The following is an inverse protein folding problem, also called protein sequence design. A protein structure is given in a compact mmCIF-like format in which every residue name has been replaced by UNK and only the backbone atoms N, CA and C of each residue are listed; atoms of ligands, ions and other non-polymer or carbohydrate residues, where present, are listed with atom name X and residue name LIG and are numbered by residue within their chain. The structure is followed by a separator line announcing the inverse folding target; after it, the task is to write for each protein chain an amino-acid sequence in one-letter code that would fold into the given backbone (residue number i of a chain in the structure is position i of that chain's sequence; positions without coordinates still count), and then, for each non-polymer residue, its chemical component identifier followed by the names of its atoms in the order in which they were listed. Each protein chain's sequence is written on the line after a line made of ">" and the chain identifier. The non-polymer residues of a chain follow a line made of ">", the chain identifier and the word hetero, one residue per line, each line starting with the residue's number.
data_IF_221962215483
#
_entry.id   IF_221962215483
#
_cell.length_a   1.000
_cell.length_b   1.000
_cell.length_c   1.000
_cell.angle_alpha   90.00
_cell.angle_beta   90.00
_cell.angle_gamma   90.00
#
_symmetry.space_group_name_H-M   'P 1'
#
loop_
_entity.id
_entity.type
_entity.pdbx_description
1 polymer ?
#
# COMPACT_ATOMS: atom_id res chain seq x y z
N UNK A 1 -36.46 24.55 19.28
CA UNK A 1 -35.46 24.43 20.45
C UNK A 1 -36.05 23.15 20.75
N UNK A 2 -34.54 22.48 21.23
CA UNK A 2 -34.21 21.06 21.86
C UNK A 2 -32.75 21.25 22.03
N UNK A 3 -31.68 21.99 22.23
CA UNK A 3 -31.67 21.53 24.02
C UNK A 3 -30.27 20.44 23.31
N UNK A 4 -29.14 21.05 23.75
CA UNK A 4 -28.03 20.43 23.65
C UNK A 4 -27.95 19.51 25.31
N UNK A 5 -27.40 18.41 24.95
CA UNK A 5 -26.14 17.85 25.64
C UNK A 5 -25.00 17.23 26.07
N UNK A 6 -23.77 18.41 26.55
CA UNK A 6 -22.36 18.01 26.69
C UNK A 6 -22.16 17.02 27.69
N UNK A 7 -21.00 15.84 27.52
CA UNK A 7 -20.35 15.09 28.49
C UNK A 7 -19.13 15.63 28.63
N UNK A 8 -19.03 16.19 30.26
CA UNK A 8 -18.02 16.57 31.17
C UNK A 8 -17.69 15.65 31.29
N UNK A 9 -16.32 15.11 31.21
CA UNK A 9 -15.52 14.14 32.04
C UNK A 9 -14.67 14.96 32.89
N UNK A 10 -14.87 14.73 34.41
CA UNK A 10 -13.33 15.40 35.38
C UNK A 10 -13.43 14.65 36.44
N UNK A 11 -12.33 14.99 36.88
CA UNK A 11 -11.76 14.24 38.68
C UNK A 11 -10.75 13.13 37.94
N UNK A 12 -9.60 12.62 38.96
CA UNK A 12 -9.00 13.01 39.90
C UNK A 12 -7.24 13.28 39.95
N UNK A 13 -6.99 14.58 40.88
CA UNK A 13 -6.02 14.87 41.71
C UNK A 13 -5.28 13.61 42.35
N UNK A 14 -4.20 13.27 42.23
CA UNK A 14 -3.55 12.75 43.45
C UNK A 14 -1.94 13.17 43.76
N UNK A 15 -2.18 13.88 45.19
CA UNK A 15 -0.64 14.47 45.37
C UNK A 15 -0.24 13.15 46.31
N UNK A 16 0.97 12.82 46.45
CA UNK A 16 1.63 12.46 47.64
C UNK A 16 3.10 12.35 47.99
N UNK A 17 3.55 13.02 49.24
CA UNK A 17 4.51 14.30 49.58
C UNK A 17 5.68 13.44 49.89
N UNK A 18 7.17 13.75 50.13
CA UNK A 18 8.70 13.24 49.75
C UNK A 18 9.07 12.62 50.85
N UNK A 19 9.70 11.98 51.20
CA UNK A 19 10.81 11.89 52.72
C UNK A 19 12.40 11.70 52.13
N UNK A 20 13.01 12.99 52.83
CA UNK A 20 14.28 13.23 53.12
C UNK A 20 15.18 11.81 53.64
N UNK A 21 16.05 11.32 53.55
CA UNK A 21 17.11 10.91 54.69
C UNK A 21 18.45 11.27 54.08
N UNK A 22 19.61 11.23 55.29
CA UNK A 22 20.98 12.04 55.35
C UNK A 22 22.08 11.57 54.29
N UNK A 23 22.75 12.17 54.31
CA UNK A 23 24.70 11.58 53.93
C UNK A 23 25.02 11.23 55.43
N UNK A 24 26.13 10.44 54.54
CA UNK A 24 27.69 10.65 55.52
C UNK A 24 28.63 9.55 54.95
N UNK A 25 29.49 10.12 55.19
CA UNK A 25 31.18 9.59 53.97
C UNK A 25 31.45 8.13 55.39
N UNK A 26 32.35 6.96 54.77
CA UNK A 26 33.38 6.58 55.25
C UNK A 26 33.91 5.42 54.49
N UNK A 27 34.99 5.36 53.82
CA UNK A 27 35.67 4.62 54.04
C UNK A 27 35.67 2.49 53.52
N UNK A 28 35.85 2.09 52.51
CA UNK A 28 37.16 0.91 52.43
C UNK A 28 36.97 -0.44 52.95
N UNK A 29 36.59 -1.20 51.56
CA UNK A 29 37.82 -2.14 51.81
C UNK A 29 37.16 -3.05 50.39
N UNK A 30 38.42 -3.33 49.75
CA UNK A 30 38.22 -4.50 48.71
C UNK A 30 37.92 -5.39 48.81
N UNK A 31 36.67 -6.17 48.66
CA UNK A 31 36.57 -7.49 48.57
C UNK A 31 36.02 -8.32 47.24
N UNK A 32 37.23 -8.95 46.66
CA UNK A 32 36.89 -9.68 45.23
C UNK A 32 35.76 -10.84 45.34
N UNK A 33 34.63 -10.65 44.74
CA UNK A 33 33.64 -11.41 44.45
C UNK A 33 33.17 -11.64 42.87
N UNK A 34 33.64 -12.16 42.05
CA UNK A 34 33.69 -13.02 41.01
C UNK A 34 32.43 -13.53 41.16
N UNK A 35 31.61 -12.44 40.10
CA UNK A 35 30.15 -13.13 39.54
C UNK A 35 29.90 -12.34 38.69
N UNK A 36 29.91 -12.86 37.11
CA UNK A 36 29.31 -13.27 35.85
C UNK A 36 28.51 -11.54 35.34
N UNK A 37 29.01 -10.38 34.61
CA UNK A 37 28.83 -9.59 33.68
C UNK A 37 27.98 -10.70 32.90
N UNK A 38 26.83 -11.03 32.91
CA UNK A 38 26.10 -10.99 31.73
C UNK A 38 26.21 -10.24 30.44
N UNK A 39 27.30 -10.76 29.59
CA UNK A 39 27.26 -10.33 28.15
C UNK A 39 26.23 -10.27 27.56
N UNK A 40 25.40 -9.30 28.03
CA UNK A 40 23.97 -9.61 26.94
C UNK A 40 23.92 -9.25 25.34
N UNK A 41 24.76 -10.24 24.74
CA UNK A 41 24.72 -10.35 23.29
C UNK A 41 23.84 -9.37 22.81
N UNK A 42 24.38 -8.37 21.88
CA UNK A 42 23.11 -7.81 21.43
C UNK A 42 22.33 -8.46 20.29
N UNK A 43 21.26 -8.79 20.45
CA UNK A 43 20.14 -9.16 20.39
C UNK A 43 19.89 -8.37 18.64
N UNK A 44 20.58 -8.62 17.94
CA UNK A 44 20.42 -8.40 16.16
C UNK A 44 18.37 -8.23 16.34
N UNK A 45 18.42 -6.50 15.87
CA UNK A 45 17.10 -6.44 15.50
C UNK A 45 16.64 -7.75 14.64
N UNK A 46 15.83 -8.32 15.30
CA UNK A 46 15.09 -9.37 14.40
C UNK A 46 13.77 -8.71 13.47
N UNK A 47 14.26 -7.00 12.72
CA UNK A 47 13.33 -6.87 11.51
C UNK A 47 12.88 -8.60 10.80
N UNK A 48 11.44 -8.53 10.52
CA UNK A 48 11.00 -9.46 9.90
C UNK A 48 11.78 -9.11 8.45
N UNK A 49 11.57 -10.68 8.12
CA UNK A 49 12.65 -10.62 6.68
C UNK A 49 11.72 -9.62 5.72
N UNK A 50 11.88 -8.42 5.72
CA UNK A 50 11.33 -7.30 4.21
C UNK A 50 11.56 -8.21 3.23
N UNK A 51 10.09 -8.78 2.58
CA UNK A 51 10.37 -9.06 1.39
C UNK A 51 10.05 -8.20 0.61
N UNK A 52 10.99 -7.82 0.25
CA UNK A 52 11.53 -7.12 -1.01
C UNK A 52 10.59 -7.33 -2.40
N UNK A 53 10.15 -8.50 -2.71
CA UNK A 53 9.08 -8.76 -3.68
C UNK A 53 7.60 -7.96 -3.23
N UNK A 54 7.41 -7.41 -4.20
CA UNK A 54 6.02 -7.10 -3.91
C UNK A 54 4.99 -8.61 -4.35
N UNK A 55 3.31 -8.81 -3.56
CA UNK A 55 2.68 -9.05 -4.20
C UNK A 55 2.38 -9.24 -5.71
N UNK A 56 2.63 -10.39 -6.29
CA UNK A 56 2.45 -10.43 -8.03
C UNK A 56 0.75 -10.75 -8.15
N UNK A 57 -0.11 -9.80 -9.07
CA UNK A 57 -1.55 -9.98 -9.02
C UNK A 57 -1.45 -10.10 -10.81
N UNK A 58 -2.73 -11.20 -10.56
CA UNK A 58 -3.06 -11.75 -12.31
C UNK A 58 -3.57 -10.76 -13.11
N UNK A 59 -4.11 -9.38 -12.59
CA UNK A 59 -4.62 -8.81 -13.40
C UNK A 59 -4.07 -6.72 -12.68
N UNK A 60 -3.56 -6.00 -13.77
CA UNK A 60 -3.19 -4.96 -12.93
C UNK A 60 -4.47 -3.85 -12.80
N UNK A 61 -5.72 -4.28 -13.26
CA UNK A 61 -7.07 -3.87 -13.03
C UNK A 61 -8.24 -4.69 -13.57
N UNK A 62 -9.27 -3.98 -13.10
CA UNK A 62 -10.49 -4.46 -13.03
C UNK A 62 -11.98 -3.76 -12.52
N UNK A 63 -13.34 -4.05 -12.60
CA UNK A 63 -14.06 -3.48 -12.27
C UNK A 63 -14.67 -4.15 -10.48
N UNK A 64 -15.14 -3.72 -9.81
CA UNK A 64 -15.23 -4.29 -8.32
C UNK A 64 -16.56 -5.72 -8.93
N UNK A 65 -15.79 -6.55 -7.61
CA UNK A 65 -15.95 -8.12 -7.97
C UNK A 65 -15.42 -8.91 -8.98
N UNK A 66 -14.76 -8.18 -9.73
CA UNK A 66 -13.55 -8.96 -9.97
C UNK A 66 -12.27 -9.82 -9.35
N UNK A 67 -12.07 -11.16 -9.71
CA UNK A 67 -11.53 -11.72 -9.04
C UNK A 67 -10.08 -12.03 -9.36
N UNK A 68 -9.41 -11.16 -8.65
CA UNK A 68 -7.72 -11.31 -8.59
C UNK A 68 -7.00 -12.47 -7.84
N UNK A 69 -6.28 -12.71 -8.03
CA UNK A 69 -5.29 -13.76 -8.06
C UNK A 69 -3.48 -12.79 -7.52
N UNK A 70 -3.88 -13.01 -6.48
CA UNK A 70 -2.77 -12.37 -5.29
C UNK A 70 -1.46 -13.59 -5.36
N UNK A 71 -0.33 -13.43 -5.54
CA UNK A 71 0.82 -14.10 -5.30
C UNK A 71 2.02 -13.68 -4.85
N UNK A 72 2.57 -14.77 -4.23
CA UNK A 72 4.07 -13.98 -3.20
C UNK A 72 4.59 -15.42 -2.91
N UNK A 73 5.67 -15.34 -3.03
CA UNK A 73 6.82 -16.47 -2.41
C UNK A 73 7.82 -16.15 -1.52
N UNK A 74 8.66 -16.77 -1.24
CA UNK A 74 9.91 -16.86 -0.06
C UNK A 74 9.07 -16.30 1.58
N UNK A 75 8.13 -16.36 1.78
CA UNK A 75 7.36 -16.45 3.19
C UNK A 75 7.98 -18.21 3.93
N UNK A 76 8.14 -17.39 5.22
CA UNK A 76 8.03 -18.63 5.91
C UNK A 76 7.03 -19.47 6.18
N UNK A 77 7.40 -21.05 6.08
CA UNK A 77 6.30 -22.28 5.94
C UNK A 77 5.44 -21.88 6.66
N UNK A 78 4.54 -22.10 6.15
CA UNK A 78 3.32 -21.92 7.21
C UNK A 78 2.85 -20.52 7.65
N UNK A 79 3.60 -19.68 7.37
CA UNK A 79 3.55 -18.38 7.81
C UNK A 79 2.05 -17.91 7.28
N UNK A 80 1.71 -17.45 8.90
CA UNK A 80 -0.15 -17.11 8.80
C UNK A 80 0.14 -15.18 8.35
N UNK A 81 -0.74 -15.44 7.15
CA UNK A 81 -0.50 -13.47 6.62
C UNK A 81 -2.66 -13.29 6.69
N UNK A 82 -2.44 -11.96 6.68
CA UNK A 82 -3.40 -11.27 6.22
C UNK A 82 -3.33 -10.68 4.84
N UNK A 83 -4.37 -10.92 4.21
CA UNK A 83 -4.38 -9.99 2.90
C UNK A 83 -5.59 -8.58 2.52
N UNK A 84 -4.62 -7.99 2.61
CA UNK A 84 -5.85 -6.47 2.76
C UNK A 84 -6.20 -6.20 1.42
N UNK A 85 -7.55 -5.30 1.17
CA UNK A 85 -7.14 -4.18 0.00
C UNK A 85 -7.62 -3.29 -0.28
N UNK A 86 -6.78 -1.98 -0.49
CA UNK A 86 -7.23 -0.41 -0.15
C UNK A 86 -6.45 0.48 -1.15
N UNK A 87 -6.53 1.58 0.15
CA UNK A 87 -5.72 2.56 -0.58
C UNK A 87 -4.00 2.26 0.90
N UNK A 88 -3.33 3.40 0.83
CA UNK A 88 -2.12 3.27 1.91
C UNK A 88 -2.78 3.77 3.21
N UNK A 89 -4.07 4.24 3.25
CA UNK A 89 -4.28 4.96 4.67
C UNK A 89 -5.53 4.12 5.31
N UNK A 90 -6.60 3.64 4.40
CA UNK A 90 -7.36 2.58 4.75
C UNK A 90 -7.33 1.45 4.06
N UNK A 91 -7.66 0.45 4.55
CA UNK A 91 -7.65 -0.81 4.00
C UNK A 91 -8.54 -1.74 4.75
N UNK A 92 -9.01 -2.98 4.08
CA UNK A 92 -10.08 -3.39 4.61
C UNK A 92 -9.42 -5.03 4.56
N UNK A 93 -9.12 -6.50 5.59
CA UNK A 93 -8.55 -7.57 5.19
C UNK A 93 -9.85 -8.36 4.61
N UNK A 94 -9.21 -8.82 3.41
CA UNK A 94 -10.19 -9.64 2.98
C UNK A 94 -9.71 -11.09 2.75
N UNK A 95 -8.82 -11.97 3.29
CA UNK A 95 -8.75 -12.94 3.33
C UNK A 95 -7.88 -13.26 4.62
N UNK A 96 -8.07 -14.15 5.15
CA UNK A 96 -6.91 -14.85 6.48
C UNK A 96 -6.22 -15.86 5.55
N UNK A 97 -5.25 -16.07 5.69
CA UNK A 97 -4.29 -17.13 4.50
C UNK A 97 -3.31 -17.75 5.53
N UNK A 98 -2.79 -18.54 5.09
CA UNK A 98 -1.10 -19.05 5.40
C UNK A 98 -0.35 -19.48 3.91
N UNK A 99 0.92 -19.72 4.02
CA UNK A 99 1.74 -19.64 3.12
C UNK A 99 1.73 -21.52 3.31
N UNK A 100 2.34 -22.27 2.44
CA UNK A 100 1.97 -23.55 2.08
C UNK A 100 4.06 -24.12 2.25
N UNK A 101 3.85 -25.14 2.44
CA UNK A 101 5.21 -25.77 2.81
C UNK A 101 6.44 -25.14 1.67
N UNK A 102 6.06 -25.05 0.94
CA UNK A 102 7.14 -23.76 -0.22
C UNK A 102 7.19 -22.60 0.16
N UNK A 103 6.80 -21.99 1.19
CA UNK A 103 7.03 -20.44 1.72
C UNK A 103 6.19 -20.11 0.53
N UNK A 104 4.89 -20.22 -0.15
CA UNK A 104 4.44 -19.91 -1.21
C UNK A 104 2.69 -19.64 -1.10
N UNK A 105 2.13 -18.47 -1.31
CA UNK A 105 0.82 -17.83 -1.34
C UNK A 105 0.68 -17.62 -2.50
N UNK A 106 -1.03 -18.40 -3.15
CA UNK A 106 -1.71 -17.81 -4.24
C UNK A 106 -3.04 -18.03 -3.79
N UNK A 107 -3.81 -17.29 -3.99
CA UNK A 107 -4.79 -17.08 -3.34
C UNK A 107 -5.89 -16.06 -4.34
N UNK A 108 -7.11 -16.34 -4.78
CA UNK A 108 -7.89 -15.18 -5.58
C UNK A 108 -8.94 -14.55 -4.37
N UNK A 109 -8.78 -13.33 -4.76
CA UNK A 109 -9.79 -12.48 -4.08
C UNK A 109 -10.34 -11.59 -4.97
N UNK A 110 -11.80 -11.29 -4.18
CA UNK A 110 -12.67 -10.49 -5.15
C UNK A 110 -12.19 -9.13 -5.00
N UNK A 111 -12.22 -7.85 -6.42
CA UNK A 111 -12.11 -6.37 -5.94
C UNK A 111 -13.63 -6.12 -4.84
N UNK A 112 -13.57 -5.16 -3.86
CA UNK A 112 -14.40 -5.02 -3.24
C UNK A 112 -15.62 -4.13 -3.89
N UNK A 113 -16.73 -4.14 -3.46
CA UNK A 113 -17.59 -3.33 -4.16
C UNK A 113 -17.88 -2.00 -3.81
N UNK A 114 -17.42 -1.51 -2.95
CA UNK A 114 -17.12 -0.19 -2.25
C UNK A 114 -15.72 0.49 -3.05
N UNK A 115 -15.33 0.01 -3.96
CA UNK A 115 -13.93 0.86 -4.71
C UNK A 115 -14.49 1.55 -5.78
N UNK A 116 -13.96 2.55 -5.82
CA UNK A 116 -14.32 3.30 -6.52
C UNK A 116 -13.56 3.48 -7.80
N UNK A 117 -14.16 3.77 -8.57
CA UNK A 117 -13.84 3.51 -10.41
C UNK A 117 -12.17 4.24 -10.55
N UNK A 118 -11.82 4.73 -11.51
CA UNK A 118 -10.70 5.42 -11.51
C UNK A 118 -9.54 5.73 -10.47
N UNK A 119 -9.58 4.39 -9.13
CA UNK A 119 -8.98 4.98 -8.28
C UNK A 119 -7.91 3.58 -8.30
N UNK A 120 -6.44 3.94 -7.98
CA UNK A 120 -5.40 3.39 -7.55
C UNK A 120 -5.91 3.02 -5.99
N UNK A 121 -6.08 0.84 -6.09
CA UNK A 121 -5.90 0.19 -4.94
C UNK A 121 -4.48 -0.69 -4.90
N UNK A 122 -4.40 -1.30 -3.80
CA UNK A 122 -3.35 -2.30 -3.42
C UNK A 122 -3.80 -3.06 -2.99
N UNK A 123 -2.74 -4.31 -3.40
CA UNK A 123 -3.33 -5.55 -2.25
C UNK A 123 -1.52 -5.32 -1.19
N UNK A 124 -2.72 -5.53 0.40
CA UNK A 124 -0.95 -5.66 1.27
C UNK A 124 -1.37 -6.81 2.01
N UNK A 125 -0.14 -7.57 1.98
CA UNK A 125 0.04 -8.54 3.12
C UNK A 125 0.56 -8.28 4.29
N UNK A 126 -0.30 -8.39 5.13
CA UNK A 126 0.65 -8.01 6.32
C UNK A 126 0.45 -9.34 7.97
N UNK A 127 0.98 -8.83 8.67
CA UNK A 127 1.37 -10.33 9.86
C UNK A 127 1.16 -9.19 11.28
N UNK A 128 0.40 -10.05 12.08
CA UNK A 128 -0.39 -8.92 13.23
C UNK A 128 -0.46 -7.10 12.95
N UNK A 129 -1.17 -7.11 11.44
CA UNK A 129 -1.58 -5.98 11.82
C UNK A 129 -0.71 -5.27 10.94
N UNK A 130 0.64 -5.04 10.54
CA UNK A 130 1.55 -4.96 10.16
C UNK A 130 2.26 -5.30 8.39
N UNK A 131 1.72 -4.06 7.87
CA UNK A 131 2.09 -4.52 6.15
C UNK A 131 3.31 -4.59 6.34
N UNK A 132 4.40 -5.95 5.64
CA UNK A 132 4.95 -6.26 5.06
C UNK A 132 5.37 -6.38 3.78
N UNK A 133 4.46 -6.32 2.80
CA UNK A 133 4.68 -6.23 1.52
C UNK A 133 3.18 -5.69 0.84
N UNK A 134 3.48 -4.71 -0.10
CA UNK A 134 2.64 -4.46 -1.56
C UNK A 134 2.90 -4.21 -2.66
N UNK A 135 1.35 -4.58 -3.08
CA UNK A 135 1.55 -4.49 -4.63
C UNK A 135 1.79 -3.84 -5.10
N UNK A 136 2.01 -4.04 -6.19
CA UNK A 136 1.84 -2.72 -7.78
C UNK A 136 0.67 -2.44 -7.77
N UNK A 137 0.21 -1.09 -7.90
CA UNK A 137 -1.08 -0.65 -8.13
C UNK A 137 -2.11 -1.11 -8.87
N UNK A 138 -3.42 -1.42 -8.22
CA UNK A 138 -4.01 -2.09 -9.11
C UNK A 138 -5.46 -0.73 -9.35
N UNK A 139 -5.69 -0.48 -10.70
CA UNK A 139 -6.61 0.74 -10.94
C UNK A 139 -7.65 -0.30 -11.26
N UNK A 140 -8.80 0.41 -10.67
CA UNK A 140 -9.86 -0.23 -10.34
C UNK A 140 -10.96 0.50 -11.92
N UNK A 141 -11.63 -0.33 -12.35
CA UNK A 141 -12.64 0.46 -13.68
C UNK A 141 -13.62 0.54 -13.33
N UNK A 142 -14.86 1.37 -14.62
CA UNK A 142 -15.99 1.38 -14.54
C UNK A 142 -16.31 -0.71 -14.55
N UNK A 143 -18.01 -0.65 -14.03
CA UNK A 143 -18.65 -1.78 -14.08
C UNK A 143 -18.19 -2.88 -15.89
N UNK A 144 -18.34 -1.82 -16.84
CA UNK A 144 -18.30 -2.06 -18.17
C UNK A 144 -16.29 -2.34 -18.51
N UNK A 145 -15.97 -2.46 -17.52
CA UNK A 145 -14.13 -2.56 -17.83
C UNK A 145 -13.43 -1.12 -18.19
N UNK A 146 -14.61 0.30 -18.77
CA UNK A 146 -14.00 1.33 -19.04
C UNK A 146 -13.08 1.58 -18.03
N UNK A 147 -11.99 2.19 -18.50
CA UNK A 147 -11.51 3.33 -17.38
C UNK A 147 -11.42 5.01 -17.80
N UNK A 148 -11.89 6.03 -17.53
CA UNK A 148 -11.93 7.29 -17.16
C UNK A 148 -10.82 8.24 -16.97
N UNK A 149 -9.80 8.78 -17.43
CA UNK A 149 -8.24 9.71 -17.10
C UNK A 149 -8.08 10.74 -17.45
N UNK A 150 -7.19 11.53 -17.08
CA UNK A 150 -7.30 13.27 -16.97
C UNK A 150 -6.21 12.96 -16.58
N UNK A 151 -5.54 14.07 -17.75
CA UNK A 151 -4.06 13.92 -17.64
C UNK A 151 -3.31 14.90 -18.42
N UNK A 152 -2.14 15.20 -18.61
CA UNK A 152 -1.28 15.65 -19.34
C UNK A 152 -0.69 14.87 -19.97
N UNK A 153 -0.03 14.70 -21.56
CA UNK A 153 1.08 14.44 -22.70
C UNK A 153 2.09 14.66 -21.94
N UNK A 154 2.78 13.73 -22.22
CA UNK A 154 4.52 13.92 -21.86
C UNK A 154 5.58 12.90 -22.91
N UNK A 155 6.16 13.27 -22.52
CA UNK A 155 7.87 12.76 -23.98
C UNK A 155 8.10 11.61 -22.66
N UNK A 156 8.02 11.04 -21.69
CA UNK A 156 8.38 10.07 -20.95
C UNK A 156 7.88 8.39 -21.36
N UNK A 157 6.64 8.58 -22.39
CA UNK A 157 6.72 6.96 -23.12
C UNK A 157 7.99 6.83 -23.87
N UNK A 158 8.96 6.26 -24.10
CA UNK A 158 9.73 6.50 -25.05
C UNK A 158 9.20 6.17 -26.47
N UNK A 159 8.32 4.74 -26.45
CA UNK A 159 7.40 4.45 -27.83
C UNK A 159 6.22 4.38 -28.27
N UNK A 160 5.49 4.84 -27.01
CA UNK A 160 4.21 5.67 -26.62
C UNK A 160 3.97 6.78 -25.91
N UNK A 161 2.66 7.20 -27.01
CA UNK A 161 2.14 8.34 -26.23
C UNK A 161 1.97 7.98 -24.65
N UNK A 162 2.75 9.04 -24.18
CA UNK A 162 2.54 8.65 -22.43
C UNK A 162 1.60 9.73 -22.20
N UNK A 163 0.81 9.36 -21.03
CA UNK A 163 -0.04 10.61 -20.34
C UNK A 163 0.58 10.86 -18.60
N UNK A 164 0.77 11.50 -17.84
CA UNK A 164 1.10 11.73 -16.59
C UNK A 164 -0.79 12.37 -16.51
N UNK A 165 -1.43 11.34 -15.08
CA UNK A 165 -2.76 11.54 -14.33
C UNK A 165 -2.82 13.02 -13.74
N UNK A 166 -3.68 13.70 -12.96
CA UNK A 166 -3.75 14.41 -12.00
C UNK A 166 -2.99 13.92 -10.84
N UNK A 167 -2.62 12.67 -10.30
CA UNK A 167 -2.35 11.83 -9.59
C UNK A 167 -1.12 11.98 -9.64
N UNK A 168 0.13 12.07 -10.37
CA UNK A 168 0.72 12.11 -11.16
C UNK A 168 1.62 10.89 -11.83
N UNK A 169 0.26 9.56 -11.85
CA UNK A 169 0.92 8.67 -12.59
C UNK A 169 0.85 8.29 -13.85
N UNK A 170 2.21 7.63 -14.12
CA UNK A 170 2.20 7.84 -15.65
C UNK A 170 1.26 6.34 -16.78
N UNK A 171 0.32 7.02 -17.57
CA UNK A 171 0.31 5.54 -18.22
C UNK A 171 0.43 6.24 -19.71
N UNK A 172 0.42 5.11 -20.39
CA UNK A 172 0.99 4.54 -21.35
C UNK A 172 -0.64 4.33 -22.60
N UNK A 173 -0.60 4.77 -23.72
CA UNK A 173 -1.77 5.28 -24.95
C UNK A 173 -1.20 4.16 -25.85
N UNK A 174 -2.37 2.99 -26.18
CA UNK A 174 -2.45 2.18 -27.25
C UNK A 174 -3.80 2.84 -28.28
N UNK A 175 -3.45 2.30 -29.55
CA UNK A 175 -4.48 2.73 -30.64
C UNK A 175 -4.45 4.19 -31.31
N UNK A 176 -5.65 4.80 -32.22
CA UNK A 176 -5.78 5.84 -32.58
C UNK A 176 -5.83 7.03 -32.03
N UNK A 177 -5.17 7.29 -31.44
CA UNK A 177 -4.90 8.28 -30.49
C UNK A 177 -4.74 9.78 -30.98
N UNK A 178 -4.17 9.75 -32.40
CA UNK A 178 -3.57 10.85 -33.04
C UNK A 178 -2.38 11.26 -32.99
N UNK A 179 -1.69 12.98 -32.55
CA UNK A 179 -0.55 13.11 -32.24
C UNK A 179 -0.63 14.36 -31.50
N UNK A 180 -1.27 14.20 -29.92
CA UNK A 180 -1.71 15.75 -29.32
C UNK A 180 -0.03 15.74 -28.58
N UNK A 181 -0.04 17.27 -28.40
CA UNK A 181 1.38 17.81 -28.60
C UNK A 181 2.25 16.93 -26.94
N UNK A 182 3.29 17.40 -26.31
CA UNK A 182 3.23 17.27 -24.78
C UNK A 182 3.19 18.66 -24.47
N UNK A 183 2.80 18.57 -23.21
CA UNK A 183 1.82 18.78 -22.35
C UNK A 183 0.03 19.10 -22.37
N UNK A 184 -0.15 19.08 -23.61
CA UNK A 184 -1.54 19.20 -24.01
C UNK A 184 -2.33 18.51 -22.95
N UNK A 185 -3.57 18.73 -22.16
CA UNK A 185 -4.03 18.48 -21.14
C UNK A 185 -5.24 17.26 -22.34
N UNK A 186 -5.63 16.02 -22.25
CA UNK A 186 -6.32 15.36 -22.25
C UNK A 186 -7.26 14.34 -21.65
N UNK A 187 -8.59 13.84 -21.76
CA UNK A 187 -9.12 13.11 -21.05
C UNK A 187 -9.47 11.95 -22.14
N UNK A 188 -8.82 10.76 -21.59
CA UNK A 188 -8.71 9.19 -22.20
C UNK A 188 -10.02 8.75 -22.03
N UNK A 189 -10.28 7.99 -22.67
CA UNK A 189 -11.76 6.67 -22.64
C UNK A 189 -10.95 5.27 -23.29
N UNK A 190 -11.19 4.70 -22.50
CA UNK A 190 -10.14 3.03 -22.80
C UNK A 190 -10.68 2.00 -21.86
N UNK A 191 -9.89 1.13 -22.28
CA UNK A 191 -9.73 -0.21 -21.45
C UNK A 191 -8.11 -0.43 -20.76
N UNK A 192 -8.15 -1.56 -19.83
CA UNK A 192 -6.57 -1.83 -19.31
C UNK A 192 -6.16 -2.54 -20.40
N UNK A 193 -5.14 -2.49 -21.02
CA UNK A 193 -4.43 -3.43 -21.84
C UNK A 193 -3.34 -4.55 -20.74
N UNK A 194 -3.31 -5.64 -20.44
CA UNK A 194 -2.73 -6.18 -19.41
C UNK A 194 -1.75 -6.39 -20.39
N UNK A 195 -1.92 -6.93 -21.29
CA UNK A 195 -0.68 -6.88 -22.34
C UNK A 195 -0.22 -6.09 -23.43
N UNK A 196 0.78 -5.28 -22.89
CA UNK A 196 1.51 -4.53 -23.86
C UNK A 196 2.31 -4.33 -24.28
N UNK A 197 3.07 -3.78 -25.36
CA UNK A 197 4.46 -3.70 -25.85
C UNK A 197 4.93 -2.28 -25.03
N UNK A 198 4.12 -1.00 -24.86
CA UNK A 198 4.52 0.18 -24.09
C UNK A 198 5.18 -0.80 -22.89
N UNK A 199 6.51 -0.51 -22.65
CA UNK A 199 7.60 -0.94 -21.61
C UNK A 199 7.17 0.30 -20.30
N UNK A 200 6.50 1.34 -20.11
CA UNK A 200 6.25 2.20 -19.33
C UNK A 200 4.92 2.15 -18.75
N UNK A 201 5.06 2.10 -17.70
CA UNK A 201 3.19 2.39 -16.93
C UNK A 201 2.40 1.17 -16.83
N UNK A 202 0.96 1.62 -16.68
CA UNK A 202 -0.21 1.01 -17.55
C UNK A 202 -0.26 1.69 -18.54
N UNK A 203 -0.75 0.69 -19.35
CA UNK A 203 -1.16 0.76 -21.20
C UNK A 203 -2.61 0.76 -20.83
N UNK A 204 -3.39 1.40 -21.49
CA UNK A 204 -4.69 1.83 -22.14
C UNK A 204 -4.94 1.85 -23.05
N UNK A 205 -5.55 1.02 -24.32
CA UNK A 205 -6.21 0.65 -25.15
C UNK A 205 -7.03 1.85 -25.68
N UNK A 206 -7.37 2.76 -26.09
CA UNK A 206 -7.83 4.38 -25.81
C UNK A 206 -9.17 3.64 -27.14
N UNK A 207 -10.03 4.18 -26.61
CA UNK A 207 -11.33 4.12 -27.26
C UNK A 207 -11.60 5.65 -27.60
N UNK A 208 -11.21 6.75 -26.97
CA UNK A 208 -11.46 7.83 -27.07
C UNK A 208 -10.70 8.62 -26.48
N UNK A 209 -9.82 9.87 -27.10
CA UNK A 209 -9.23 10.43 -26.48
C UNK A 209 -9.57 12.23 -26.96
N UNK A 210 -9.83 13.27 -26.15
CA UNK A 210 -10.17 15.32 -26.50
C UNK A 210 -9.23 15.41 -25.17
N UNK A 211 -8.68 16.39 -26.82
CA UNK A 211 -7.65 17.22 -26.27
C UNK A 211 -8.03 18.58 -25.62
N UNK A 212 -8.40 18.67 -24.29
CA UNK A 212 -8.78 20.01 -23.60
C UNK A 212 -8.42 21.36 -23.69
N UNK A 213 -9.24 22.55 -24.36
CA UNK A 213 -8.75 23.53 -24.72
C UNK A 213 -8.20 24.28 -23.05
N UNK A 214 -6.47 24.86 -23.71
CA UNK A 214 -6.06 25.72 -22.64
C UNK A 214 -6.51 27.12 -22.30
N UNK A 215 -7.07 26.89 -20.82
CA UNK A 215 -8.06 28.33 -20.37
C UNK A 215 -6.78 28.95 -19.46
#
# INVERSE_FOLDING_TARGET
>A
MAVLQKISWSARVALFTPLLFAAACASGRNDRAESAEQVETPQAPTSPPENDRPPFLSSRGGPPGTPVTVSMSGLAMNARLDVGFGGFVEHQIVLRTQADQDGTVSVTVPILATARPGIHYFFLAEEDGSPFAVSNPFLVTAPDGSVRLRGRVTTEGAQCTAIRSVGDELFTLLGEIGSPAPGARVTVEGTIAQTSTCQHGLTIAVTRIRVEPER
#
